data_IF_351036652746
#
_entry.id   IF_351036652746
#
_cell.length_a   1.000
_cell.length_b   1.000
_cell.length_c   1.000
_cell.angle_alpha   90.00
_cell.angle_beta   90.00
_cell.angle_gamma   90.00
#
_symmetry.space_group_name_H-M   'P 1'
#
loop_
_entity.id
_entity.type
_entity.pdbx_description
1 polymer ?
#
# COMPACT_ATOMS: atom_id res chain seq x y z
N UNK A 1 -36.04 -35.67 -22.20
CA UNK A 1 -35.91 -34.85 -20.95
C UNK A 1 -34.24 -36.11 -20.88
N UNK A 2 -34.11 -37.17 -20.72
CA UNK A 2 -33.02 -38.47 -20.22
C UNK A 2 -31.73 -38.06 -20.72
N UNK A 3 -31.71 -37.76 -22.57
CA UNK A 3 -30.67 -37.46 -23.09
C UNK A 3 -29.60 -36.26 -22.93
N UNK A 4 -30.50 -35.23 -22.01
CA UNK A 4 -29.90 -34.05 -21.13
C UNK A 4 -29.20 -34.71 -20.00
N UNK A 5 -29.88 -34.89 -19.13
CA UNK A 5 -28.79 -36.27 -18.24
C UNK A 5 -27.64 -37.06 -18.55
N UNK A 6 -27.96 -37.77 -19.01
CA UNK A 6 -26.44 -38.26 -19.76
C UNK A 6 -25.52 -37.48 -20.73
N UNK A 7 -26.03 -36.36 -21.13
CA UNK A 7 -24.77 -35.44 -21.75
C UNK A 7 -23.88 -34.78 -20.28
N UNK A 8 -24.88 -34.70 -19.33
CA UNK A 8 -24.42 -33.60 -17.85
C UNK A 8 -23.24 -34.60 -17.15
N UNK A 9 -23.96 -36.28 -17.07
CA UNK A 9 -23.38 -37.26 -16.61
C UNK A 9 -21.89 -37.24 -16.93
N UNK A 10 -22.05 -37.39 -18.44
CA UNK A 10 -20.58 -37.19 -19.26
C UNK A 10 -19.82 -36.27 -19.20
N UNK A 11 -20.07 -35.31 -18.85
CA UNK A 11 -19.27 -33.57 -19.03
C UNK A 11 -18.67 -34.00 -17.14
N UNK A 12 -19.54 -34.52 -16.92
CA UNK A 12 -18.56 -34.99 -15.38
C UNK A 12 -18.07 -35.60 -14.71
N UNK A 13 -18.07 -36.43 -15.78
CA UNK A 13 -17.26 -37.96 -15.84
C UNK A 13 -15.64 -37.30 -16.10
N UNK A 14 -16.17 -36.99 -17.23
CA UNK A 14 -15.04 -36.00 -18.23
C UNK A 14 -14.27 -35.13 -17.21
N UNK A 15 -14.67 -34.37 -16.71
CA UNK A 15 -13.56 -33.11 -15.43
C UNK A 15 -13.23 -33.93 -14.17
N UNK A 16 -13.84 -35.46 -13.63
CA UNK A 16 -13.19 -36.02 -12.81
C UNK A 16 -11.37 -36.65 -12.98
N UNK A 17 -11.32 -36.80 -14.93
CA UNK A 17 -10.09 -37.36 -14.86
C UNK A 17 -9.28 -36.49 -15.39
N UNK A 18 -9.49 -34.63 -15.28
CA UNK A 18 -8.60 -33.93 -14.93
C UNK A 18 -7.94 -33.50 -14.25
N UNK A 19 -8.32 -34.11 -12.81
CA UNK A 19 -7.57 -34.09 -11.39
C UNK A 19 -6.46 -34.77 -11.65
N UNK A 20 -5.65 -35.29 -12.09
CA UNK A 20 -4.36 -36.09 -11.81
C UNK A 20 -3.46 -34.72 -11.27
N UNK A 21 -2.73 -35.02 -10.34
CA UNK A 21 -1.97 -34.27 -9.20
C UNK A 21 -0.60 -33.88 -9.54
N UNK A 22 -0.35 -32.90 -10.20
CA UNK A 22 1.07 -32.23 -10.22
C UNK A 22 1.77 -32.35 -8.48
N UNK A 23 2.11 -33.16 -7.87
CA UNK A 23 3.21 -33.33 -7.23
C UNK A 23 4.37 -33.29 -7.53
N UNK A 24 5.24 -32.10 -7.25
CA UNK A 24 6.63 -31.86 -7.83
C UNK A 24 7.19 -31.79 -5.89
N UNK A 25 7.36 -32.83 -5.41
CA UNK A 25 8.73 -32.84 -4.20
C UNK A 25 10.09 -33.41 -4.81
N UNK A 26 10.99 -32.00 -4.79
CA UNK A 26 12.75 -32.78 -4.50
C UNK A 26 13.34 -31.09 -4.05
N UNK A 27 13.51 -30.95 -2.92
CA UNK A 27 15.09 -30.30 -2.88
C UNK A 27 16.05 -30.63 -3.73
N UNK A 28 17.28 -30.32 -3.89
CA UNK A 28 18.50 -30.14 -3.44
C UNK A 28 19.09 -28.88 -4.42
N UNK A 29 19.83 -28.00 -3.59
CA UNK A 29 20.85 -27.21 -4.05
C UNK A 29 20.80 -26.77 -5.52
N UNK A 30 20.99 -25.14 -5.35
CA UNK A 30 22.46 -24.38 -6.09
C UNK A 30 22.47 -23.28 -5.72
N UNK A 31 23.61 -23.02 -4.30
CA UNK A 31 23.81 -21.75 -4.42
C UNK A 31 24.23 -20.65 -5.19
N UNK A 32 23.95 -19.90 -5.12
CA UNK A 32 24.72 -18.52 -5.91
C UNK A 32 24.93 -17.61 -4.48
N UNK A 33 26.06 -16.61 -4.71
CA UNK A 33 27.05 -16.12 -3.91
C UNK A 33 27.20 -14.89 -3.36
N UNK A 34 26.91 -14.73 -1.96
CA UNK A 34 27.74 -13.86 -1.18
C UNK A 34 27.25 -12.17 -0.85
N UNK A 35 26.55 -11.97 0.07
CA UNK A 35 26.86 -11.20 1.32
C UNK A 35 26.39 -11.28 2.67
N UNK A 36 26.80 -12.18 3.43
CA UNK A 36 26.32 -12.31 4.83
C UNK A 36 27.85 -11.36 5.57
N UNK A 37 27.34 -10.25 6.53
CA UNK A 37 27.73 -10.01 7.59
C UNK A 37 27.52 -9.75 9.11
N UNK A 38 27.55 -10.45 9.45
CA UNK A 38 27.44 -10.48 11.01
C UNK A 38 29.17 -11.44 11.96
N UNK A 39 29.04 -9.89 12.16
CA UNK A 39 30.16 -9.84 13.73
C UNK A 39 31.04 -11.57 13.95
N UNK A 40 32.56 -10.80 13.88
CA UNK A 40 33.00 -11.03 15.45
C UNK A 40 34.31 -10.78 15.68
N UNK A 41 34.99 -9.98 16.17
CA UNK A 41 35.36 -9.87 17.60
C UNK A 41 36.46 -11.02 17.74
N UNK A 42 37.61 -10.56 17.97
CA UNK A 42 39.26 -10.81 18.21
C UNK A 42 40.04 -9.66 19.09
N UNK A 43 40.00 -9.59 20.56
CA UNK A 43 40.62 -8.67 21.44
C UNK A 43 41.98 -9.11 21.71
N UNK A 44 42.86 -7.91 21.66
CA UNK A 44 44.46 -8.04 22.56
C UNK A 44 45.47 -8.58 22.27
N UNK A 45 46.88 -8.66 22.98
CA UNK A 45 47.22 -8.55 24.07
C UNK A 45 48.23 -7.09 23.70
N UNK A 46 48.84 -6.31 24.72
CA UNK A 46 48.19 -5.87 26.55
C UNK A 46 49.75 -4.89 27.33
N UNK A 47 49.47 -4.30 28.13
CA UNK A 47 49.89 -4.08 29.97
C UNK A 47 51.31 -3.14 30.03
N UNK A 48 51.29 -3.19 30.78
CA UNK A 48 50.90 -2.61 32.49
C UNK A 48 50.78 -1.30 32.65
N UNK A 49 50.22 -0.59 33.69
CA UNK A 49 51.11 0.20 34.80
C UNK A 49 49.46 1.15 35.30
N UNK A 50 49.07 0.79 36.36
CA UNK A 50 49.35 1.30 37.70
C UNK A 50 48.94 2.95 37.98
N UNK A 51 47.37 3.46 39.09
CA UNK A 51 47.01 3.80 40.28
C UNK A 51 47.49 5.04 40.50
N UNK A 52 46.37 5.36 40.83
CA UNK A 52 45.83 6.59 41.92
C UNK A 52 45.18 7.57 41.94
N UNK A 53 44.65 8.02 42.99
CA UNK A 53 44.01 9.36 43.28
C UNK A 53 43.23 10.43 42.80
N UNK A 54 42.49 11.00 43.03
CA UNK A 54 41.33 11.84 44.08
C UNK A 54 41.76 13.13 43.87
N UNK A 55 40.72 13.92 43.78
CA UNK A 55 40.29 15.00 44.62
C UNK A 55 40.96 16.50 44.68
N UNK A 56 41.04 17.58 44.09
CA UNK A 56 39.23 18.39 44.82
C UNK A 56 38.77 19.56 44.10
N UNK A 57 37.45 19.96 44.23
CA UNK A 57 36.92 21.39 44.00
C UNK A 57 37.14 22.52 43.39
N UNK A 58 36.54 23.22 42.66
CA UNK A 58 35.36 24.74 43.11
C UNK A 58 34.24 24.59 42.07
N UNK A 59 33.66 25.32 43.31
CA UNK A 59 32.15 25.01 42.75
C UNK A 59 32.09 26.49 42.06
N UNK A 60 30.72 26.75 41.09
CA UNK A 60 29.69 27.77 41.36
C UNK A 60 28.67 27.46 40.94
N UNK A 61 27.41 27.81 41.39
CA UNK A 61 25.88 27.51 41.01
C UNK A 61 25.50 28.25 40.25
N UNK A 62 24.35 27.57 39.44
CA UNK A 62 23.03 28.20 39.59
C UNK A 62 21.97 27.55 39.08
N UNK A 63 21.24 27.35 39.93
CA UNK A 63 19.43 27.27 39.63
C UNK A 63 18.92 25.98 38.79
N UNK A 64 17.96 25.31 39.70
CA UNK A 64 17.22 24.10 39.18
C UNK A 64 15.89 25.13 38.02
N UNK A 65 14.86 24.43 37.52
CA UNK A 65 13.98 24.59 37.05
C UNK A 65 13.25 23.25 36.77
N UNK A 66 12.35 23.09 37.42
CA UNK A 66 11.23 21.55 37.45
C UNK A 66 11.60 20.44 36.82
N UNK A 67 11.73 19.36 36.47
CA UNK A 67 11.52 18.25 35.70
C UNK A 67 9.74 18.74 35.01
N UNK A 68 10.11 18.32 33.75
CA UNK A 68 8.53 18.31 32.98
C UNK A 68 8.90 17.26 31.54
N UNK A 69 8.61 16.36 32.61
CA UNK A 69 8.70 14.71 32.01
C UNK A 69 7.61 14.94 31.27
N UNK A 70 7.43 15.42 29.84
CA UNK A 70 6.72 15.28 29.05
C UNK A 70 6.47 13.88 28.59
N UNK A 71 5.36 13.10 29.25
CA UNK A 71 5.05 11.75 29.15
C UNK A 71 4.13 12.46 27.35
N UNK A 72 5.27 11.86 26.71
CA UNK A 72 4.77 11.41 25.77
C UNK A 72 3.83 10.40 25.30
N UNK A 73 2.75 10.26 25.58
CA UNK A 73 1.93 9.26 25.21
C UNK A 73 2.47 8.50 23.77
N UNK A 74 3.49 7.64 23.80
CA UNK A 74 3.49 6.98 22.65
C UNK A 74 2.03 6.35 22.30
N UNK A 75 1.13 7.21 21.33
CA UNK A 75 0.07 6.77 21.22
C UNK A 75 0.58 4.80 20.44
N UNK A 76 0.24 3.71 20.65
CA UNK A 76 0.68 2.70 20.59
C UNK A 76 0.24 2.44 18.69
N UNK A 77 1.21 2.59 17.65
CA UNK A 77 0.63 2.44 16.27
C UNK A 77 -0.66 1.21 15.96
N UNK A 78 -1.93 1.50 16.19
CA UNK A 78 -2.86 0.61 15.88
C UNK A 78 -2.55 -0.49 14.61
N UNK A 79 -2.79 -1.61 15.17
CA UNK A 79 -2.63 -2.55 13.46
C UNK A 79 -3.60 -2.71 12.98
N UNK A 80 -4.25 -1.68 12.06
CA UNK A 80 -5.62 -2.10 11.41
C UNK A 80 -5.49 -3.26 10.47
N UNK A 81 -4.11 -3.51 9.84
CA UNK A 81 -3.92 -4.71 9.42
C UNK A 81 -5.30 -5.90 9.48
N UNK A 82 -4.64 -6.41 10.74
CA UNK A 82 -5.54 -7.88 11.49
C UNK A 82 -6.56 -7.24 11.28
N UNK A 83 -7.25 -6.38 11.15
CA UNK A 83 -8.99 -6.40 11.47
C UNK A 83 -8.87 -6.39 9.69
N UNK A 84 -8.39 -6.02 8.93
CA UNK A 84 -9.04 -5.73 7.32
C UNK A 84 -8.63 -7.22 6.87
N UNK A 85 -7.95 -7.98 7.24
CA UNK A 85 -7.46 -9.09 6.67
C UNK A 85 -8.24 -10.51 6.27
N UNK A 86 -9.42 -10.19 6.93
CA UNK A 86 -10.77 -11.16 6.35
C UNK A 86 -11.47 -10.74 5.46
N UNK A 87 -11.28 -9.76 4.59
CA UNK A 87 -11.99 -8.68 3.80
C UNK A 87 -11.20 -8.82 1.99
N UNK A 88 -10.06 -9.46 2.66
CA UNK A 88 -8.62 -8.90 1.66
C UNK A 88 -8.75 -10.29 0.53
N UNK A 89 -10.05 -11.41 1.36
CA UNK A 89 -10.28 -12.90 0.36
C UNK A 89 -10.85 -12.31 -0.97
N UNK A 90 -10.34 -12.49 -2.36
CA UNK A 90 -11.34 -11.70 -3.70
C UNK A 90 -13.05 -11.99 -3.76
N UNK A 91 -13.41 -12.70 -3.08
CA UNK A 91 -14.56 -13.67 -2.86
C UNK A 91 -15.87 -12.52 -2.30
N UNK A 92 -15.17 -11.82 -1.80
CA UNK A 92 -15.68 -10.74 -0.49
C UNK A 92 -16.43 -9.27 -1.92
N UNK A 93 -17.77 -9.50 -1.19
CA UNK A 93 -18.45 -8.27 -1.70
C UNK A 93 -17.88 -6.92 -1.70
N UNK A 94 -18.16 -6.47 -2.69
CA UNK A 94 -18.41 -4.74 -2.49
C UNK A 94 -19.45 -4.36 -1.80
N UNK A 95 -19.29 -3.10 -0.77
CA UNK A 95 -20.63 -2.21 -0.57
C UNK A 95 -20.54 -1.03 -1.59
N UNK A 96 -22.08 -0.13 -1.15
CA UNK A 96 -21.90 0.96 -1.85
C UNK A 96 -21.11 2.40 -0.99
N UNK A 97 -21.18 3.16 -1.60
CA UNK A 97 -20.12 4.04 -1.03
C UNK A 97 -20.89 5.16 -0.26
N UNK A 98 -20.50 5.12 1.32
CA UNK A 98 -21.27 5.57 2.19
C UNK A 98 -20.28 5.97 3.37
N UNK A 99 -19.16 5.94 3.21
CA UNK A 99 -18.20 6.63 4.14
C UNK A 99 -17.77 7.68 3.86
N UNK A 100 -16.61 7.17 2.26
CA UNK A 100 -15.50 8.18 1.55
C UNK A 100 -16.22 8.35 -0.08
N UNK A 101 -16.00 9.15 -0.51
CA UNK A 101 -15.21 9.56 -2.06
C UNK A 101 -14.19 9.51 -2.13
N UNK A 102 -13.33 8.42 -3.30
CA UNK A 102 -12.15 8.61 -3.70
C UNK A 102 -12.34 9.28 -5.29
N UNK A 103 -11.44 9.82 -5.27
CA UNK A 103 -11.05 10.28 -6.86
C UNK A 103 -9.66 10.23 -7.18
N UNK A 104 -9.14 9.27 -8.33
CA UNK A 104 -7.53 8.76 -8.53
C UNK A 104 -7.12 9.74 -9.94
N UNK A 105 -6.04 10.75 -9.88
CA UNK A 105 -5.55 10.81 -10.81
C UNK A 105 -4.32 10.62 -11.02
N UNK A 106 -3.80 10.42 -12.38
CA UNK A 106 -2.51 10.00 -12.73
C UNK A 106 -1.89 11.54 -12.69
N UNK A 107 -0.09 11.31 -12.20
CA UNK A 107 0.19 12.61 -12.14
C UNK A 107 1.37 12.33 -12.76
N UNK A 108 2.18 13.43 -13.84
CA UNK A 108 3.32 13.07 -14.34
C UNK A 108 3.65 11.69 -15.37
N UNK A 109 2.52 11.84 -15.74
CA UNK A 109 2.26 10.42 -16.74
C UNK A 109 3.27 9.85 -17.91
N UNK A 110 4.15 11.21 -18.04
CA UNK A 110 5.37 11.31 -19.12
C UNK A 110 6.26 10.38 -18.42
N UNK A 111 6.71 10.72 -16.87
CA UNK A 111 7.99 10.57 -16.68
C UNK A 111 7.63 9.56 -15.56
N UNK A 112 6.42 9.53 -15.18
CA UNK A 112 6.14 8.38 -13.75
C UNK A 112 4.77 8.07 -14.11
N UNK A 113 4.50 7.10 -14.87
CA UNK A 113 3.26 6.64 -15.58
C UNK A 113 2.42 5.23 -14.57
N UNK A 114 3.07 5.13 -13.62
CA UNK A 114 2.42 4.45 -12.47
C UNK A 114 2.37 5.53 -11.51
N UNK A 115 2.52 6.75 -11.40
CA UNK A 115 2.42 7.52 -10.03
C UNK A 115 0.85 7.99 -10.00
N UNK A 116 -0.21 8.05 -8.70
CA UNK A 116 -0.99 8.52 -9.08
C UNK A 116 -1.30 9.13 -7.63
N UNK A 117 -2.21 10.58 -7.53
CA UNK A 117 -2.87 11.24 -6.10
C UNK A 117 -3.91 10.70 -6.18
N UNK A 118 -4.14 10.36 -5.09
CA UNK A 118 -5.68 9.84 -4.67
C UNK A 118 -6.75 10.74 -3.26
N UNK A 119 -7.80 11.46 -3.60
CA UNK A 119 -8.23 12.48 -3.33
C UNK A 119 -9.46 11.60 -2.43
N UNK A 120 -9.94 11.88 -1.83
CA UNK A 120 -11.08 11.44 -0.88
C UNK A 120 -11.78 12.45 -0.10
N UNK A 121 -13.02 12.21 -0.10
CA UNK A 121 -13.81 13.04 1.07
C UNK A 121 -14.54 12.47 1.67
N UNK A 122 -14.91 12.53 2.74
CA UNK A 122 -15.61 11.84 4.04
C UNK A 122 -16.92 12.07 4.10
N UNK A 123 -18.06 11.39 3.80
CA UNK A 123 -19.71 11.90 3.55
C UNK A 123 -19.64 12.43 5.39
N UNK A 124 -19.85 13.80 5.53
CA UNK A 124 -20.14 13.83 6.88
C UNK A 124 -21.45 13.81 7.54
N UNK A 125 -21.73 12.84 8.53
CA UNK A 125 -22.72 12.58 9.23
C UNK A 125 -22.77 13.44 10.23
N UNK A 126 -23.82 14.04 11.02
CA UNK A 126 -23.70 14.86 11.95
C UNK A 126 -23.36 14.59 13.33
N UNK A 127 -22.96 13.29 13.64
CA UNK A 127 -22.72 12.65 14.77
C UNK A 127 -21.63 12.32 15.20
N UNK A 128 -20.44 12.05 14.29
CA UNK A 128 -19.50 10.98 14.07
C UNK A 128 -18.12 12.07 14.00
N UNK A 129 -17.55 12.81 15.30
CA UNK A 129 -16.22 13.29 15.21
C UNK A 129 -15.28 12.41 15.16
N UNK A 130 -15.44 10.70 15.37
CA UNK A 130 -14.09 9.80 14.71
C UNK A 130 -13.40 10.00 13.56
N UNK A 131 -11.76 10.23 13.69
CA UNK A 131 -11.36 9.69 12.77
C UNK A 131 -11.63 8.75 11.61
N UNK A 132 -11.61 8.72 10.05
CA UNK A 132 -12.06 7.78 9.51
C UNK A 132 -10.77 7.26 8.87
N UNK A 133 -10.91 5.50 9.16
CA UNK A 133 -9.46 5.03 8.62
C UNK A 133 -9.42 4.63 6.94
N UNK A 134 -9.03 4.84 6.07
CA UNK A 134 -8.92 4.38 4.81
C UNK A 134 -7.58 3.23 4.43
N UNK A 135 -7.88 2.21 4.08
CA UNK A 135 -6.86 1.60 4.04
C UNK A 135 -7.08 1.13 2.26
N UNK A 136 -5.79 0.71 1.69
CA UNK A 136 -5.42 0.65 0.54
C UNK A 136 -4.80 -0.59 0.04
N UNK A 137 -4.92 -1.80 -0.66
CA UNK A 137 -4.36 -2.96 -1.06
C UNK A 137 -4.78 -2.81 -2.60
N UNK A 138 -3.34 -3.31 -3.45
CA UNK A 138 -3.52 -3.65 -4.79
C UNK A 138 -3.40 -5.27 -4.81
N UNK A 139 -4.00 -5.56 -5.82
CA UNK A 139 -3.82 -7.38 -6.11
C UNK A 139 -2.90 -7.43 -6.82
N UNK A 140 -2.17 -8.62 -6.70
CA UNK A 140 -1.26 -8.88 -7.27
C UNK A 140 -1.16 -10.70 -7.24
N UNK A 141 -0.55 -11.18 -8.00
CA UNK A 141 -0.79 -12.43 -8.45
C UNK A 141 -2.47 -13.24 -7.43
N UNK A 142 -3.78 -12.69 -7.64
CA UNK A 142 -4.68 -12.87 -6.94
C UNK A 142 -4.68 -12.59 -5.71
N UNK A 143 -3.35 -12.06 -4.87
CA UNK A 143 -3.78 -12.01 -3.07
C UNK A 143 -3.64 -10.25 -3.52
N UNK A 144 -4.53 -9.62 -2.47
CA UNK A 144 -4.48 -8.55 -2.04
C UNK A 144 -3.11 -8.09 -1.31
N UNK A 145 -2.32 -6.98 -1.45
CA UNK A 145 -1.19 -6.33 -0.77
C UNK A 145 -1.52 -5.66 -0.48
N UNK A 146 -0.30 -4.82 0.56
CA UNK A 146 -0.78 -3.42 0.96
C UNK A 146 -0.16 -2.10 -0.40
N UNK A 147 -1.11 -1.61 -0.19
CA UNK A 147 -0.65 -0.85 -1.51
C UNK A 147 -0.34 0.95 -1.01
N UNK A 148 0.95 0.83 -0.66
CA UNK A 148 1.39 1.60 -0.19
C UNK A 148 2.08 3.42 -0.47
N UNK A 149 1.65 4.13 0.51
CA UNK A 149 1.27 5.47 -0.24
C UNK A 149 2.82 6.10 0.21
N UNK A 150 3.42 7.31 -0.22
CA UNK A 150 4.25 8.41 -0.06
C UNK A 150 5.03 8.29 1.01
N UNK A 151 3.84 7.89 2.78
CA UNK A 151 3.90 8.29 3.43
C UNK A 151 4.78 6.59 4.33
N UNK A 152 5.11 5.88 3.57
CA UNK A 152 5.41 4.88 3.96
C UNK A 152 4.04 3.89 4.40
N UNK A 153 3.09 4.16 4.74
CA UNK A 153 1.84 3.30 4.77
C UNK A 153 0.83 3.14 4.04
N UNK A 154 0.07 2.26 4.09
CA UNK A 154 -1.23 1.63 3.02
C UNK A 154 -2.42 2.15 4.32
N UNK A 155 -1.99 2.80 5.24
CA UNK A 155 -3.08 3.14 6.31
C UNK A 155 -3.38 4.95 6.37
N UNK A 156 -4.68 5.47 5.92
CA UNK A 156 -4.58 6.57 5.90
C UNK A 156 -5.67 7.01 6.87
N UNK A 157 -5.63 7.31 8.00
CA UNK A 157 -6.04 8.34 9.05
C UNK A 157 -6.81 9.42 8.58
N UNK A 158 -7.92 9.87 8.55
CA UNK A 158 -8.64 11.21 8.31
C UNK A 158 -9.43 11.63 9.56
N UNK A 159 -8.92 13.24 9.91
CA UNK A 159 -9.58 13.68 11.05
C UNK A 159 -10.27 14.52 10.47
N UNK A 160 -10.22 14.83 9.01
CA UNK A 160 -11.07 15.65 8.32
C UNK A 160 -11.99 15.72 7.18
N UNK A 161 -12.80 16.82 6.34
CA UNK A 161 -13.61 16.27 5.69
C UNK A 161 -13.03 15.84 4.46
N UNK A 162 -11.63 15.90 3.83
CA UNK A 162 -10.96 15.76 2.83
C UNK A 162 -9.41 15.04 3.17
N UNK A 163 -9.24 14.02 2.30
CA UNK A 163 -7.71 13.87 2.23
C UNK A 163 -6.67 13.81 0.76
N UNK A 164 -5.91 13.48 0.81
CA UNK A 164 -4.91 12.84 -0.14
C UNK A 164 -3.80 12.54 0.02
N UNK A 165 -3.48 11.42 -0.57
CA UNK A 165 -2.46 10.40 -0.82
C UNK A 165 -1.89 10.25 -2.40
N UNK A 166 -0.59 9.68 -2.10
CA UNK A 166 0.07 9.25 -3.19
C UNK A 166 0.76 8.25 -3.17
N UNK A 167 0.38 7.65 -4.16
CA UNK A 167 0.97 5.99 -4.55
C UNK A 167 1.58 5.63 -5.65
N UNK A 168 2.42 4.56 -6.10
CA UNK A 168 2.94 3.95 -7.34
C UNK A 168 1.92 2.68 -7.61
N UNK A 169 1.37 2.66 -8.90
CA UNK A 169 0.59 1.10 -8.82
C UNK A 169 1.98 0.07 -9.41
N UNK A 170 0.88 -1.14 -9.42
CA UNK A 170 2.37 -1.97 -10.10
C UNK A 170 2.49 -2.04 -11.49
N UNK A 171 1.45 -2.61 -12.06
CA UNK A 171 1.29 -2.58 -13.62
C UNK A 171 0.76 -1.88 -14.79
N UNK A 172 1.97 -1.04 -15.16
CA UNK A 172 1.86 -0.42 -16.72
C UNK A 172 1.10 -1.37 -17.80
N UNK A 173 -0.02 -0.80 -18.68
CA UNK A 173 -0.22 -1.07 -19.78
C UNK A 173 -1.44 -1.29 -20.01
N UNK A 174 -1.82 -2.14 -21.21
CA UNK A 174 -3.38 -2.50 -21.20
C UNK A 174 -3.60 -3.92 -21.07
N UNK A 175 -2.86 -4.94 -21.15
CA UNK A 175 -2.78 -6.17 -20.91
C UNK A 175 -3.02 -6.48 -19.64
N UNK A 176 -2.78 -5.55 -18.46
CA UNK A 176 -3.16 -5.84 -16.83
C UNK A 176 -3.88 -4.71 -16.42
N UNK A 177 -4.37 -4.69 -15.54
CA UNK A 177 -5.19 -4.07 -14.83
C UNK A 177 -4.82 -4.11 -13.15
N UNK A 178 -4.49 -2.62 -12.96
CA UNK A 178 -4.34 -2.58 -11.08
C UNK A 178 -5.82 -2.93 -10.92
N UNK A 179 -5.97 -4.01 -10.02
CA UNK A 179 -7.00 -3.94 -8.94
C UNK A 179 -7.20 -3.74 -7.42
N UNK A 180 -7.74 -2.33 -6.92
CA UNK A 180 -6.87 -1.78 -5.93
C UNK A 180 -8.79 -2.28 -4.83
N UNK A 181 -8.42 -2.48 -4.08
CA UNK A 181 -8.91 -2.57 -2.77
C UNK A 181 -9.43 -1.32 -2.23
N UNK A 182 -10.15 -0.66 -1.34
CA UNK A 182 -10.36 0.11 -0.47
C UNK A 182 -11.40 -0.28 0.59
N UNK A 183 -10.89 -0.31 2.24
CA UNK A 183 -11.43 -0.11 3.32
C UNK A 183 -11.41 1.10 3.70
N UNK A 184 -12.51 1.60 3.92
CA UNK A 184 -12.83 2.31 5.24
C UNK A 184 -13.83 1.93 6.33
N UNK A 185 -13.41 2.56 7.50
CA UNK A 185 -14.50 2.37 8.56
C UNK A 185 -14.03 3.56 9.49
N UNK A 186 -14.85 4.04 10.33
CA UNK A 186 -14.48 4.99 11.47
C UNK A 186 -13.56 3.92 12.63
N UNK A 187 -12.79 4.64 13.00
CA UNK A 187 -11.65 4.33 14.17
C UNK A 187 -12.47 4.01 15.15
N UNK A 188 -13.19 4.06 15.81
CA UNK A 188 -14.20 3.27 16.97
C UNK A 188 -14.81 1.96 16.80
N UNK A 189 -14.80 1.83 15.52
CA UNK A 189 -15.46 0.79 14.62
C UNK A 189 -14.43 -0.42 14.34
N UNK A 190 -13.32 -0.24 14.53
CA UNK A 190 -12.28 -0.93 14.03
C UNK A 190 -12.31 -2.45 14.87
N UNK A 191 -12.82 -2.72 15.48
CA UNK A 191 -13.15 -3.95 16.68
C UNK A 191 -14.23 -4.85 16.03
N UNK A 192 -15.37 -4.02 14.82
CA UNK A 192 -16.35 -4.99 14.92
C UNK A 192 -17.12 -4.42 13.48
N UNK A 193 -15.91 -4.36 12.34
CA UNK A 193 -16.74 -4.05 11.41
C UNK A 193 -17.16 -5.19 10.73
N UNK A 194 -18.70 -4.65 9.61
CA UNK A 194 -19.59 -5.06 8.93
C UNK A 194 -19.66 -4.39 7.71
N UNK A 195 -19.50 -5.24 6.77
CA UNK A 195 -19.50 -4.56 5.22
C UNK A 195 -21.00 -3.92 5.52
N UNK A 196 -20.69 -2.97 4.48
CA UNK A 196 -22.03 -2.22 4.66
C UNK A 196 -22.86 -1.40 5.45
N UNK A 197 -22.17 -1.79 6.83
CA UNK A 197 -22.90 -0.64 8.15
C UNK A 197 -21.62 -0.07 8.74
N UNK A 198 -21.09 -0.24 9.25
CA UNK A 198 -19.72 0.19 9.22
C UNK A 198 -18.18 0.26 8.54
N UNK A 199 -17.88 -0.58 7.81
CA UNK A 199 -17.13 -0.80 6.52
C UNK A 199 -17.77 -0.70 5.34
N UNK A 200 -17.16 0.28 4.09
CA UNK A 200 -16.97 0.08 2.83
C UNK A 200 -16.50 -0.30 2.76
N UNK A 201 -16.42 -1.06 1.48
CA UNK A 201 -15.67 -1.76 0.73
C UNK A 201 -15.52 -2.02 -0.49
N UNK A 202 -14.63 -1.06 -1.13
CA UNK A 202 -14.74 -0.53 -2.77
C UNK A 202 -13.49 -0.92 -3.55
N UNK A 203 -13.55 -1.76 -5.17
CA UNK A 203 -12.67 -2.01 -5.66
C UNK A 203 -12.69 -0.61 -6.58
N UNK A 204 -11.33 -0.38 -7.09
CA UNK A 204 -11.06 0.68 -8.26
C UNK A 204 -10.15 -0.53 -9.10
N UNK A 205 -10.52 -0.71 -10.36
CA UNK A 205 -9.80 -0.93 -11.67
C UNK A 205 -9.16 0.30 -12.46
N UNK A 206 -8.06 0.26 -12.31
CA UNK A 206 -6.81 1.22 -13.12
C UNK A 206 -6.09 0.53 -14.26
N UNK A 207 -6.42 0.75 -15.42
CA UNK A 207 -5.22 0.79 -16.15
C UNK A 207 -4.12 1.97 -16.68
N UNK A 208 -2.90 1.69 -16.13
CA UNK A 208 -2.14 2.51 -16.03
C UNK A 208 -1.32 2.95 -17.56
N UNK A 209 -1.59 4.44 -18.18
CA UNK A 209 -1.03 4.41 -19.50
C UNK A 209 0.52 5.44 -19.29
N UNK A 210 1.36 4.70 -20.15
CA UNK A 210 2.44 6.03 -20.39
C UNK A 210 2.06 6.96 -21.59
N UNK A 211 2.58 8.11 -21.19
CA UNK A 211 2.03 9.17 -22.29
C UNK A 211 3.43 9.61 -23.18
N UNK A 212 3.10 9.44 -24.29
CA UNK A 212 4.45 9.49 -25.20
C UNK A 212 4.12 10.90 -25.82
N UNK A 213 5.12 11.70 -25.80
CA UNK A 213 5.49 12.76 -26.27
C UNK A 213 6.07 12.82 -27.99
N UNK A 214 5.21 12.62 -28.97
CA UNK A 214 5.41 12.58 -30.17
C UNK A 214 5.92 13.87 -31.13
N UNK A 215 7.09 14.66 -31.24
CA UNK A 215 7.12 15.65 -32.05
C UNK A 215 6.81 15.63 -33.22
N UNK A 216 5.92 16.89 -33.36
CA UNK A 216 5.51 16.64 -35.03
C UNK A 216 6.44 17.35 -35.77
N UNK A 217 6.82 16.95 -36.70
CA UNK A 217 7.90 17.64 -37.83
C UNK A 217 7.31 18.73 -38.31
N UNK A 218 7.81 19.69 -37.89
CA UNK A 218 7.39 21.01 -37.59
C UNK A 218 8.04 21.07 -39.97
N UNK A 219 6.35 21.05 -41.21
CA UNK A 219 7.42 21.54 -42.74
C UNK A 219 7.84 22.74 -42.58
N UNK A 220 8.66 23.30 -42.87
CA UNK A 220 8.74 24.70 -42.66
C UNK A 220 8.39 25.53 -43.64
N UNK A 221 7.94 24.61 -45.16
CA UNK A 221 7.49 25.21 -46.31
C UNK A 221 5.91 25.74 -46.08
N UNK A 222 5.03 24.64 -45.66
CA UNK A 222 3.68 24.31 -44.97
C UNK A 222 3.76 26.07 -43.25
N UNK A 223 4.88 26.24 -43.40
CA UNK A 223 4.78 27.47 -42.27
C UNK A 223 5.05 28.59 -43.01
N UNK A 224 5.75 28.75 -43.98
CA UNK A 224 5.84 29.80 -44.61
C UNK A 224 5.15 30.39 -46.06
N UNK A 225 4.15 29.08 -46.20
CA UNK A 225 3.04 29.73 -46.89
C UNK A 225 2.64 30.45 -46.61
N UNK A 226 2.15 29.39 -45.30
CA UNK A 226 1.00 30.11 -44.16
C UNK A 226 1.21 31.44 -43.44
N UNK A 227 2.36 32.19 -43.84
CA UNK A 227 2.66 33.29 -43.63
C UNK A 227 3.11 34.47 -44.79
N UNK A 228 3.09 33.85 -46.06
CA UNK A 228 2.67 34.30 -47.41
C UNK A 228 1.43 35.00 -47.26
N UNK A 229 0.54 34.76 -47.17
CA UNK A 229 -1.29 35.10 -47.25
C UNK A 229 -1.61 36.22 -46.05
N UNK A 230 -0.43 37.51 -45.77
CA UNK A 230 -0.67 38.54 -45.32
C UNK A 230 -0.33 39.65 -45.98
#
# INVERSE_FOLDING_TARGET
MAKKLIFLLVLLLGLGLASVTAYATTDTGTTAPGTSLTKDNVSSPGTPGTIQAISSETESASNGASAQSEETEQEEAVDYEQYASQFLDTKVDTTDNFIVNIKWNQKDPVNNPLHYVLTGTVKQDSDSSSPVIVMLFIKADDVYIPLVCSNGSNVIEVGGVAFVARTDLLYLGSDRVNEIRILAFRKEHAADLVPGVNLQITDKLITAKKTVIIPVPINPDSVLDALKLK
#
